data_IF_315597180820
#
_entry.id   IF_315597180820
#
_cell.length_a   1.000
_cell.length_b   1.000
_cell.length_c   1.000
_cell.angle_alpha   90.00
_cell.angle_beta   90.00
_cell.angle_gamma   90.00
#
_symmetry.space_group_name_H-M   'P 1'
#
loop_
_entity.id
_entity.type
_entity.pdbx_description
1 polymer ?
#
# COMPACT_ATOMS: atom_id res chain seq x y z
N UNK A 1 -9.69 -13.94 -2.05
CA UNK A 1 -9.92 -12.92 -3.13
C UNK A 1 -11.16 -11.97 -2.17
N UNK A 2 -11.14 -10.44 -2.47
CA UNK A 2 -12.24 -9.52 -1.90
C UNK A 2 -12.84 -9.19 -3.01
N UNK A 3 -14.33 -9.37 -3.65
CA UNK A 3 -15.20 -8.52 -4.63
C UNK A 3 -16.14 -7.41 -3.88
N UNK A 4 -16.63 -6.98 -4.75
CA UNK A 4 -17.64 -6.01 -3.76
C UNK A 4 -18.59 -6.24 -3.59
N UNK A 5 -18.85 -7.65 -3.70
CA UNK A 5 -20.19 -8.07 -2.59
C UNK A 5 -19.81 -8.87 -1.45
N UNK A 6 -18.97 -9.16 -0.91
CA UNK A 6 -17.72 -9.52 -0.02
C UNK A 6 -17.23 -8.30 1.30
N UNK A 7 -16.73 -7.37 0.57
CA UNK A 7 -15.84 -6.38 0.92
C UNK A 7 -15.91 -5.93 2.40
N UNK A 8 -15.60 -5.98 3.01
CA UNK A 8 -15.41 -5.01 4.13
C UNK A 8 -14.46 -4.12 4.84
N UNK A 9 -14.86 -3.73 6.03
CA UNK A 9 -13.95 -3.09 6.75
C UNK A 9 -12.56 -3.47 7.51
N UNK A 10 -12.93 -4.79 7.01
CA UNK A 10 -12.34 -5.98 8.21
C UNK A 10 -11.11 -7.61 7.49
N UNK A 11 -11.40 -7.19 5.91
CA UNK A 11 -10.97 -8.46 4.76
C UNK A 11 -9.89 -7.75 3.98
N UNK A 12 -9.39 -6.41 3.80
CA UNK A 12 -8.64 -5.64 3.31
C UNK A 12 -6.90 -6.14 3.59
N UNK A 13 -6.13 -5.55 2.52
CA UNK A 13 -4.54 -5.74 3.57
C UNK A 13 -4.13 -5.06 4.67
N UNK A 14 -4.24 -5.11 5.76
CA UNK A 14 -4.19 -4.70 7.00
C UNK A 14 -2.68 -4.81 7.77
N UNK A 15 -1.65 -3.69 7.91
CA UNK A 15 -0.54 -3.82 8.40
C UNK A 15 -0.77 -2.95 9.66
N UNK A 16 -0.15 -4.28 10.45
CA UNK A 16 0.16 -3.83 12.14
C UNK A 16 1.24 -3.41 12.60
N UNK A 17 1.54 -1.85 12.82
CA UNK A 17 2.65 -1.07 13.60
C UNK A 17 2.44 -1.50 14.69
N UNK A 18 3.40 -2.43 15.18
CA UNK A 18 3.68 -2.39 16.53
C UNK A 18 4.59 -1.20 17.26
N UNK A 19 5.84 -0.38 16.61
CA UNK A 19 6.13 0.62 16.40
C UNK A 19 7.09 1.76 15.51
N UNK A 20 7.25 2.50 15.22
CA UNK A 20 7.82 3.44 14.51
C UNK A 20 6.85 3.67 13.20
N UNK A 21 7.18 3.69 11.88
CA UNK A 21 6.68 4.25 10.84
C UNK A 21 7.15 2.62 9.99
N UNK A 22 6.22 2.66 8.55
CA UNK A 22 6.65 1.76 7.56
C UNK A 22 6.61 2.30 6.11
N UNK A 23 7.66 2.00 5.36
CA UNK A 23 7.33 2.59 3.90
C UNK A 23 7.22 1.42 3.29
N UNK A 24 6.02 2.12 2.41
CA UNK A 24 5.40 1.10 1.68
C UNK A 24 5.36 1.07 0.33
N UNK A 25 6.19 0.42 -0.61
CA UNK A 25 6.11 0.24 -1.87
C UNK A 25 5.70 0.06 -2.81
N UNK A 26 4.89 0.32 -3.37
CA UNK A 26 4.02 -0.22 -4.82
C UNK A 26 4.60 -0.12 -5.70
N UNK A 27 4.70 -1.28 -6.86
CA UNK A 27 5.45 -1.66 -8.04
C UNK A 27 4.08 -1.84 -9.38
N UNK A 28 3.95 -1.75 -10.13
CA UNK A 28 3.53 -2.09 -11.26
C UNK A 28 4.17 -3.37 -12.06
N UNK A 29 3.15 -4.47 -11.83
CA UNK A 29 4.10 -6.31 -12.56
C UNK A 29 3.51 -5.86 -14.00
N UNK A 30 2.51 -5.55 -14.94
CA UNK A 30 1.89 -5.62 -15.79
C UNK A 30 0.24 -5.69 -15.62
N UNK A 31 -0.14 -5.95 -16.29
CA UNK A 31 -1.58 -6.16 -17.16
C UNK A 31 -1.98 -6.88 -18.13
N UNK A 32 -3.06 -7.65 -17.94
CA UNK A 32 -3.69 -7.78 -19.64
C UNK A 32 -5.13 -7.71 -19.58
N UNK A 33 -5.52 -6.44 -19.17
CA UNK A 33 -6.58 -6.18 -19.49
C UNK A 33 -7.23 -6.03 -20.89
N UNK A 34 -8.38 -5.87 -21.39
CA UNK A 34 -8.95 -5.25 -22.42
C UNK A 34 -9.39 -3.95 -22.41
N UNK A 35 -9.84 -3.78 -21.05
CA UNK A 35 -10.29 -2.39 -20.34
C UNK A 35 -8.89 -1.31 -19.94
N UNK A 36 -9.33 0.21 -20.04
CA UNK A 36 -8.40 0.64 -19.31
C UNK A 36 -8.20 1.34 -17.87
N UNK A 37 -7.55 0.60 -17.24
CA UNK A 37 -8.01 0.39 -15.63
C UNK A 37 -6.12 0.80 -14.70
N UNK A 38 -6.50 1.32 -14.01
CA UNK A 38 -5.41 1.79 -12.82
C UNK A 38 -5.09 1.10 -11.87
N UNK A 39 -4.00 1.53 -10.85
CA UNK A 39 -3.89 1.58 -9.32
C UNK A 39 -3.49 2.96 -8.91
N UNK A 40 -4.82 3.14 -7.68
CA UNK A 40 -4.15 4.23 -7.09
C UNK A 40 -3.50 3.89 -5.68
N UNK A 41 -3.02 4.99 -5.22
CA UNK A 41 -1.90 5.08 -4.00
C UNK A 41 -2.31 6.19 -3.53
N UNK A 42 -3.23 6.39 -1.92
CA UNK A 42 -3.66 7.81 -1.36
C UNK A 42 -4.13 8.71 -2.35
N UNK A 43 -5.35 7.38 -2.82
CA UNK A 43 -6.19 8.64 -3.66
C UNK A 43 -5.59 9.14 -5.00
N UNK A 44 -4.70 8.78 -5.41
CA UNK A 44 -3.99 9.12 -6.81
C UNK A 44 -3.30 8.61 -7.30
N UNK A 45 -4.49 8.17 -8.80
CA UNK A 45 -3.66 7.19 -9.73
C UNK A 45 -2.04 7.28 -9.91
N UNK A 46 -1.83 6.55 -9.58
CA UNK A 46 -0.10 6.07 -10.39
C UNK A 46 0.38 5.24 -10.96
N UNK A 47 -0.11 4.09 -11.46
CA UNK A 47 -0.08 3.37 -12.25
C UNK A 47 -1.81 3.09 -13.19
N UNK A 48 -1.24 3.34 -14.72
CA UNK A 48 -2.04 2.85 -15.90
C UNK A 48 -1.70 1.73 -16.23
N UNK A 49 -2.23 1.03 -16.80
CA UNK A 49 -2.36 -0.01 -18.04
C UNK A 49 -2.15 0.43 -19.17
N UNK A 50 -2.86 1.20 -19.36
CA UNK A 50 -2.79 1.57 -20.70
C UNK A 50 -3.12 2.94 -21.21
N UNK A 51 -2.88 3.15 -22.49
CA UNK A 51 -3.17 4.86 -23.08
C UNK A 51 -1.88 5.63 -22.94
N UNK A 52 -2.20 6.70 -23.39
CA UNK A 52 -0.78 7.72 -23.67
C UNK A 52 0.36 7.86 -22.72
N UNK A 53 -0.52 7.85 -21.45
CA UNK A 53 0.41 7.79 -19.67
C UNK A 53 0.49 6.41 -19.64
N UNK A 54 0.25 5.33 -20.20
CA UNK A 54 0.66 4.12 -19.90
C UNK A 54 2.06 3.99 -19.23
N UNK A 55 1.95 2.94 -18.13
CA UNK A 55 2.93 3.01 -16.63
C UNK A 55 4.02 1.76 -16.99
N UNK A 56 4.98 2.14 -17.14
CA UNK A 56 6.36 0.69 -17.56
C UNK A 56 5.96 -0.40 -16.74
N UNK A 57 6.12 -1.44 -16.78
CA UNK A 57 6.54 -2.52 -15.49
C UNK A 57 7.49 -2.23 -14.95
N UNK A 58 7.53 -2.43 -13.85
CA UNK A 58 8.54 -1.92 -12.42
C UNK A 58 8.35 -0.21 -12.38
N UNK A 59 8.04 -0.05 -12.74
CA UNK A 59 7.79 1.76 -12.33
C UNK A 59 7.30 1.20 -10.74
N UNK A 60 7.30 2.19 -9.94
CA UNK A 60 6.93 2.40 -8.52
C UNK A 60 6.76 3.58 -7.70
N UNK A 61 5.88 3.30 -6.94
CA UNK A 61 5.65 4.42 -6.11
C UNK A 61 5.80 4.10 -4.47
N UNK A 62 6.21 5.12 -3.78
CA UNK A 62 6.30 4.75 -2.11
C UNK A 62 5.56 5.58 -1.10
N UNK A 63 5.00 4.91 -0.09
CA UNK A 63 4.01 6.07 0.67
C UNK A 63 4.42 5.29 2.03
N UNK A 64 4.21 6.61 3.11
CA UNK A 64 4.52 5.98 4.30
C UNK A 64 3.49 6.13 5.26
N UNK A 65 3.03 4.88 6.09
CA UNK A 65 2.07 4.65 7.08
C UNK A 65 2.61 4.81 8.39
N UNK A 66 2.01 5.82 9.19
CA UNK A 66 2.21 6.58 10.61
C UNK A 66 1.44 5.36 11.83
N UNK A 67 0.52 4.57 11.45
CA UNK A 67 0.15 3.87 12.53
C UNK A 67 -1.16 2.51 12.09
N UNK A 68 -0.98 1.28 12.55
CA UNK A 68 -1.50 0.51 12.28
C UNK A 68 -2.99 0.69 11.75
N UNK A 69 -3.27 0.25 10.28
CA UNK A 69 -4.63 -0.19 9.73
C UNK A 69 -4.40 -0.44 7.82
N UNK A 70 -5.47 -0.32 7.27
CA UNK A 70 -5.04 -0.98 5.78
C UNK A 70 -4.44 0.09 5.23
N UNK A 71 -3.58 -1.05 4.31
CA UNK A 71 -2.78 0.23 3.28
C UNK A 71 -3.69 1.24 2.46
N UNK A 72 -3.84 1.88 2.34
CA UNK A 72 -3.99 3.41 1.11
C UNK A 72 -4.20 2.51 -0.31
N UNK A 73 -4.72 1.79 -1.15
CA UNK A 73 -4.40 1.78 -2.25
C UNK A 73 -5.77 1.17 -2.91
N UNK A 74 -6.03 1.50 -4.22
CA UNK A 74 -6.99 0.88 -4.83
C UNK A 74 -6.67 0.64 -6.18
N UNK A 75 -7.71 0.16 -7.28
CA UNK A 75 -7.84 -0.16 -8.64
C UNK A 75 -8.77 0.26 -9.07
N UNK A 76 -9.24 1.23 -10.10
CA UNK A 76 -10.23 1.20 -11.29
C UNK A 76 -10.23 1.12 -12.27
N UNK A 77 -11.05 1.27 -13.14
CA UNK A 77 -11.31 1.11 -14.50
C UNK A 77 -12.19 2.77 -14.77
N UNK A 78 -11.40 3.08 -15.96
CA UNK A 78 -11.47 4.78 -16.50
C UNK A 78 -12.65 4.36 -17.69
N UNK A 79 -12.46 3.03 -18.63
CA UNK A 79 -12.85 2.94 -19.75
C UNK A 79 -13.27 1.15 -19.63
N UNK A 80 -14.37 0.69 -20.99
CA UNK A 80 -15.69 1.72 -21.45
C UNK A 80 -16.34 2.59 -20.30
N UNK A 81 -17.24 3.73 -19.89
CA UNK A 81 -18.08 3.68 -19.35
C UNK A 81 -18.73 3.40 -18.48
N UNK A 82 -19.23 1.91 -19.20
CA UNK A 82 -20.15 0.99 -18.43
C UNK A 82 -19.65 0.20 -17.44
N UNK A 83 -18.06 0.30 -17.64
CA UNK A 83 -17.11 -0.72 -17.16
C UNK A 83 -16.58 0.70 -16.12
N UNK A 84 -16.86 1.35 -15.39
CA UNK A 84 -16.43 2.44 -14.88
C UNK A 84 -16.38 2.30 -13.40
N UNK A 85 -15.66 2.69 -12.58
CA UNK A 85 -15.55 2.45 -11.25
C UNK A 85 -14.46 2.29 -10.14
N UNK A 86 -13.85 2.41 -9.08
CA UNK A 86 -13.19 2.60 -7.88
C UNK A 86 -13.23 1.25 -6.98
N UNK A 87 -12.28 0.38 -6.91
CA UNK A 87 -12.01 -0.87 -5.84
C UNK A 87 -11.27 -0.62 -4.62
N UNK A 88 -11.13 -0.07 -3.67
CA UNK A 88 -10.44 0.44 -2.68
C UNK A 88 -9.63 -0.99 -2.03
N UNK A 89 -8.49 -0.90 -1.39
CA UNK A 89 -8.29 -2.13 -0.64
C UNK A 89 -9.27 -2.10 1.05
N UNK A 90 -8.95 -1.01 1.65
CA UNK A 90 -10.17 -0.32 2.84
C UNK A 90 -11.66 -0.16 2.30
N UNK A 91 -12.76 -0.45 3.03
CA UNK A 91 -14.53 0.47 3.07
C UNK A 91 -15.17 -1.09 2.44
N UNK A 92 -16.36 -0.52 2.69
CA UNK A 92 -17.39 -1.78 2.68
C UNK A 92 -17.63 -1.81 1.27
N UNK A 93 -18.69 -3.14 1.54
CA UNK A 93 -19.63 -3.38 0.16
C UNK A 93 -19.87 -2.43 -0.78
N UNK A 94 -20.13 -2.53 -2.18
CA UNK A 94 -20.35 -1.67 -2.86
C UNK A 94 -20.80 -2.34 -3.86
N UNK A 95 -22.37 -2.25 -4.40
CA UNK A 95 -23.06 -2.84 -5.52
C UNK A 95 -22.25 -2.19 -6.98
N UNK A 96 -22.24 -1.18 -6.95
CA UNK A 96 -21.69 -0.58 -7.96
C UNK A 96 -20.66 -1.01 -8.39
N UNK A 97 -19.73 -1.62 -7.64
CA UNK A 97 -18.39 -2.52 -7.70
C UNK A 97 -17.87 -3.99 -7.90
N UNK A 98 -19.29 -4.83 -7.31
CA UNK A 98 -19.61 -5.95 -7.02
C UNK A 98 -18.92 -6.75 -8.13
N UNK A 99 -18.75 -6.30 -9.71
CA UNK A 99 -18.21 -7.12 -10.63
C UNK A 99 -16.59 -6.79 -10.12
N UNK A 100 -15.93 -5.95 -9.10
CA UNK A 100 -14.65 -5.84 -9.04
C UNK A 100 -13.75 -6.84 -8.69
N UNK A 101 -12.52 -7.54 -8.06
CA UNK A 101 -12.63 -8.40 -6.90
C UNK A 101 -10.81 -8.09 -6.77
N UNK A 102 -10.42 -8.09 -5.52
CA UNK A 102 -9.10 -8.48 -5.19
C UNK A 102 -8.42 -9.90 -5.50
N UNK A 103 -7.14 -9.93 -5.54
CA UNK A 103 -6.51 -11.25 -5.44
C UNK A 103 -5.64 -10.82 -4.14
N UNK A 104 -4.95 -11.68 -3.29
CA UNK A 104 -3.48 -11.53 -2.96
C UNK A 104 -2.70 -12.61 -2.99
N UNK A 105 -1.44 -12.22 -3.05
CA UNK A 105 -0.59 -13.24 -2.63
C UNK A 105 0.38 -13.18 -1.74
N UNK A 106 0.58 -13.99 -0.33
CA UNK A 106 1.66 -13.50 -0.10
C UNK A 106 2.73 -14.06 -0.54
N UNK A 107 4.08 -13.61 -0.67
CA UNK A 107 4.99 -13.83 -1.12
C UNK A 107 6.18 -14.61 0.32
N UNK A 108 5.90 -13.33 0.96
CA UNK A 108 6.47 -13.48 2.24
C UNK A 108 6.01 -12.44 3.14
N UNK A 109 6.25 -12.61 4.31
CA UNK A 109 5.26 -11.46 5.75
C UNK A 109 5.10 -10.25 5.14
N UNK A 110 6.11 -9.51 4.22
CA UNK A 110 6.42 -7.45 3.95
C UNK A 110 6.23 -7.57 2.50
N UNK A 111 5.69 -9.13 1.83
CA UNK A 111 6.01 -8.70 0.51
C UNK A 111 4.71 -9.99 0.02
N UNK A 112 4.03 -8.99 -0.97
CA UNK A 112 2.38 -9.33 -1.69
C UNK A 112 2.44 -9.12 -3.29
N UNK A 113 1.63 -9.89 -3.69
CA UNK A 113 0.98 -9.40 -4.89
C UNK A 113 -0.31 -9.59 -4.68
N UNK A 114 -1.10 -7.76 -5.33
CA UNK A 114 -2.17 -7.72 -5.28
C UNK A 114 -2.35 -7.52 -6.90
N UNK A 115 -3.43 -8.64 -7.00
CA UNK A 115 -4.21 -8.82 -8.64
C UNK A 115 -5.46 -7.90 -7.98
N UNK A 116 -6.37 -7.19 -9.47
CA UNK A 116 -7.38 -6.52 -9.69
C UNK A 116 -7.76 -7.33 -10.90
N UNK A 117 -8.97 -7.21 -11.05
CA UNK A 117 -10.10 -8.13 -11.82
C UNK A 117 -11.28 -6.83 -11.92
N UNK A 118 -11.90 -6.69 -12.90
CA UNK A 118 -13.26 -5.83 -13.28
C UNK A 118 -14.11 -6.09 -13.61
N UNK A 119 -13.82 -7.80 -13.75
CA UNK A 119 -14.72 -8.96 -14.94
C UNK A 119 -15.93 -8.00 -16.11
N UNK A 120 -14.71 -8.00 -16.95
CA UNK A 120 -15.17 -7.80 -18.46
C UNK A 120 -15.63 -9.36 -19.24
N UNK A 121 -16.94 -9.55 -18.87
CA UNK A 121 -18.05 -10.17 -19.58
C UNK A 121 -17.48 -11.69 -18.82
N UNK A 122 -16.95 -11.72 -17.89
CA UNK A 122 -17.23 -12.96 -16.82
C UNK A 122 -15.83 -13.96 -16.86
N UNK A 123 -14.81 -12.94 -17.23
CA UNK A 123 -13.40 -13.79 -16.99
C UNK A 123 -13.12 -13.18 -15.15
N UNK A 124 -12.46 -14.04 -14.33
CA UNK A 124 -11.90 -13.52 -13.30
C UNK A 124 -11.10 -14.73 -12.91
N UNK A 125 -9.67 -14.13 -14.02
CA UNK A 125 -8.32 -14.84 -14.15
C UNK A 125 -7.64 -13.86 -12.90
N UNK A 126 -7.69 -12.20 -12.68
CA UNK A 126 -7.11 -11.53 -12.20
C UNK A 126 -5.67 -10.88 -12.60
N UNK A 127 -6.05 -10.78 -13.78
CA UNK A 127 -4.34 -10.39 -14.62
C UNK A 127 -4.92 -8.86 -15.07
N UNK A 128 -6.07 -8.33 -14.72
CA UNK A 128 -6.37 -6.69 -15.11
C UNK A 128 -5.18 -6.17 -15.04
N UNK A 129 -4.79 -6.10 -13.90
CA UNK A 129 -4.05 -5.39 -13.25
C UNK A 129 -3.25 -5.86 -12.15
N UNK A 130 -1.86 -6.23 -11.99
CA UNK A 130 -0.73 -6.66 -11.39
C UNK A 130 0.39 -5.94 -10.23
N UNK A 131 0.14 -5.30 -8.79
CA UNK A 131 0.76 -4.79 -8.31
C UNK A 131 2.02 -5.60 -7.28
N UNK A 132 3.06 -5.48 -6.97
CA UNK A 132 3.52 -5.65 -5.67
C UNK A 132 3.39 -4.64 -4.71
N UNK A 133 3.69 -4.83 -3.75
CA UNK A 133 3.51 -4.54 -2.45
C UNK A 133 4.74 -5.13 -1.89
N UNK A 134 5.81 -3.78 -1.58
CA UNK A 134 6.64 -4.23 -0.39
C UNK A 134 6.95 -2.84 0.90
N UNK A 135 6.69 -3.93 1.92
CA UNK A 135 6.58 -3.51 3.59
C UNK A 135 7.69 -2.82 3.89
N UNK A 136 8.66 -1.87 4.29
CA UNK A 136 9.76 -1.92 5.30
C UNK A 136 9.53 -1.09 6.61
N UNK A 137 10.18 -2.01 7.82
CA UNK A 137 9.77 -0.89 8.83
C UNK A 137 10.70 -0.14 8.60
N UNK A 138 10.65 1.65 9.14
CA UNK A 138 11.91 2.21 9.28
C UNK A 138 12.32 2.24 10.04
N UNK A 139 13.87 1.89 10.67
CA UNK A 139 14.43 2.45 12.12
C UNK A 139 14.31 4.00 12.57
N UNK A 140 13.76 4.07 13.35
CA UNK A 140 14.18 5.08 14.45
C UNK A 140 15.20 5.98 14.42
N UNK A 141 15.53 7.28 13.98
CA UNK A 141 17.09 7.94 13.87
C UNK A 141 17.76 7.61 15.15
N UNK A 142 18.89 6.45 15.10
CA UNK A 142 19.61 6.83 16.16
C UNK A 142 20.28 7.86 16.79
N UNK A 143 19.94 9.28 16.17
CA UNK A 143 20.22 10.24 16.29
C UNK A 143 19.69 10.71 17.77
N UNK A 144 18.46 10.56 18.29
CA UNK A 144 17.33 10.38 19.25
C UNK A 144 18.09 9.76 20.90
N UNK A 145 18.69 8.45 20.33
CA UNK A 145 19.35 7.91 21.56
C UNK A 145 21.06 8.39 21.72
N UNK A 146 21.29 9.21 20.68
CA UNK A 146 22.49 9.67 20.82
C UNK A 146 22.35 10.82 21.54
N UNK A 147 20.73 11.49 20.97
CA UNK A 147 20.89 12.69 21.98
C UNK A 147 20.90 12.44 23.28
N UNK A 148 20.14 11.48 23.41
CA UNK A 148 19.68 11.26 25.01
C UNK A 148 20.96 10.74 25.86
N UNK A 149 21.74 9.92 25.59
CA UNK A 149 22.73 9.61 25.89
C UNK A 149 23.96 10.62 26.11
N UNK A 150 23.85 11.91 24.80
CA UNK A 150 25.04 12.67 25.08
C UNK A 150 24.43 13.51 26.39
N UNK A 151 23.28 13.81 26.30
CA UNK A 151 22.90 14.51 27.63
C UNK A 151 22.84 14.11 28.81
N UNK A 152 22.32 12.71 28.65
CA UNK A 152 23.01 11.63 29.82
C UNK A 152 24.14 11.83 30.84
N UNK A 153 25.10 11.47 29.32
CA UNK A 153 26.90 11.86 29.73
C UNK A 153 27.12 12.84 30.33
N UNK A 154 26.21 14.05 29.56
CA UNK A 154 26.89 15.57 29.65
C UNK A 154 26.43 15.77 31.51
N UNK A 155 25.19 15.23 31.76
CA UNK A 155 24.53 15.66 33.22
C UNK A 155 25.28 14.66 34.30
N UNK A 156 26.17 13.85 33.86
CA UNK A 156 27.05 12.72 34.77
C UNK A 156 28.32 13.76 35.19
N UNK A 157 28.95 13.83 33.93
CA UNK A 157 29.99 14.66 34.05
C UNK A 157 29.84 16.08 34.96
N UNK A 158 28.93 17.02 34.73
CA UNK A 158 28.13 17.98 35.50
C UNK A 158 27.84 17.58 37.31
N UNK A 159 27.57 16.94 37.52
CA UNK A 159 27.50 16.15 38.65
C UNK A 159 29.05 15.62 39.65
N UNK A 160 29.63 14.98 38.49
CA UNK A 160 31.17 14.34 39.40
C UNK A 160 32.05 16.13 39.71
N UNK A 161 32.17 16.98 38.51
CA UNK A 161 33.26 18.47 39.15
C UNK A 161 32.33 19.41 40.05
N UNK A 162 30.92 18.81 40.35
CA UNK A 162 30.71 19.18 41.94
C UNK A 162 30.45 18.90 43.11
N UNK A 163 31.02 17.39 42.59
CA UNK A 163 31.88 16.81 44.80
C UNK A 163 33.32 16.66 44.36
N UNK A 164 34.04 17.13 43.28
CA UNK A 164 35.24 17.35 43.61
C UNK A 164 35.96 18.31 43.48
N UNK A 165 34.81 20.00 44.49
CA UNK A 165 35.27 20.95 44.83
C UNK A 165 34.43 21.11 45.72
#
# INVERSE_FOLDING_TARGET
>A
MIDGAAKSASNGLFLDIISGVAQITYTYMGAEAGNNNYAAVGGTPVFDNRGPTYTPVNASVSATQHVSGFLDFAFGTYAPTWATGLFNNNGAADAATRHYALGFVEISANVFYVLFDDIARGDRDFDDVVMRIDVAAVPLPAGSLLLLSALGGALVLRRRKAIAA
#
